data_IF_158629966227
#
_entry.id   IF_158629966227
#
_cell.length_a   1.000
_cell.length_b   1.000
_cell.length_c   1.000
_cell.angle_alpha   90.00
_cell.angle_beta   90.00
_cell.angle_gamma   90.00
#
_symmetry.space_group_name_H-M   'P 1'
#
loop_
_entity.id
_entity.type
_entity.pdbx_description
1 polymer ?
#
# COMPACT_ATOMS: atom_id res chain seq x y z
N UNK A 1 7.20 -12.92 12.83
CA UNK A 1 6.36 -12.52 11.96
C UNK A 1 6.83 -12.54 10.80
N UNK A 2 6.65 -14.02 9.69
CA UNK A 2 7.17 -13.74 8.18
C UNK A 2 5.90 -12.74 7.05
N UNK A 3 6.91 -12.34 6.65
CA UNK A 3 6.30 -11.15 5.56
C UNK A 3 6.52 -11.83 4.77
N UNK A 4 5.70 -11.59 3.18
CA UNK A 4 5.45 -11.89 2.46
C UNK A 4 7.01 -11.70 1.53
N UNK A 5 7.57 -12.23 0.57
CA UNK A 5 8.45 -12.18 -0.19
C UNK A 5 8.02 -11.45 -1.73
N UNK A 6 8.68 -10.77 -2.64
CA UNK A 6 8.50 -10.96 -3.93
C UNK A 6 8.84 -11.99 -4.97
N UNK A 7 7.44 -13.00 -5.62
CA UNK A 7 7.48 -14.32 -6.13
C UNK A 7 7.62 -13.81 -7.53
N UNK A 8 7.80 -12.57 -8.23
CA UNK A 8 7.43 -12.58 -9.43
C UNK A 8 8.45 -11.15 -9.73
N UNK A 9 9.37 -11.00 -11.04
CA UNK A 9 9.55 -9.93 -11.44
C UNK A 9 9.00 -8.99 -11.28
N UNK A 10 9.11 -7.56 -11.92
CA UNK A 10 8.81 -6.50 -11.96
C UNK A 10 8.26 -6.35 -13.23
N UNK A 11 8.74 -6.83 -14.47
CA UNK A 11 8.02 -7.22 -15.69
C UNK A 11 7.14 -7.31 -15.14
N UNK A 12 7.16 -8.83 -14.97
CA UNK A 12 5.53 -10.21 -14.26
C UNK A 12 4.84 -8.82 -13.77
N UNK A 13 4.61 -8.61 -12.62
CA UNK A 13 4.22 -6.96 -12.17
C UNK A 13 3.43 -6.42 -13.12
N UNK A 14 4.49 -5.75 -13.93
CA UNK A 14 3.73 -4.75 -14.89
C UNK A 14 2.96 -5.55 -15.86
N UNK A 15 3.16 -6.45 -16.40
CA UNK A 15 2.23 -7.65 -17.07
C UNK A 15 0.90 -8.06 -16.72
N UNK A 16 0.98 -8.54 -15.09
CA UNK A 16 -0.38 -8.38 -14.68
C UNK A 16 -1.17 -7.25 -14.35
N UNK A 17 -0.41 -6.20 -14.41
CA UNK A 17 -1.43 -4.47 -13.99
C UNK A 17 -1.99 -4.69 -15.76
N UNK A 18 -1.16 -4.61 -17.30
CA UNK A 18 -1.73 -4.35 -17.69
C UNK A 18 -2.97 -5.35 -17.96
N UNK A 19 -2.80 -6.55 -17.80
CA UNK A 19 -4.15 -7.69 -18.21
C UNK A 19 -5.66 -7.57 -17.05
N UNK A 20 -5.05 -7.27 -16.03
CA UNK A 20 -6.24 -6.52 -14.88
C UNK A 20 -6.79 -5.46 -15.64
N UNK A 21 -6.51 -4.59 -16.73
CA UNK A 21 -7.16 -3.72 -16.84
C UNK A 21 -7.59 -3.96 -18.43
N UNK A 22 -7.27 -5.16 -19.25
CA UNK A 22 -8.36 -5.54 -20.44
C UNK A 22 -9.61 -5.59 -19.73
N UNK A 23 -10.46 -5.71 -20.62
CA UNK A 23 -12.45 -6.23 -21.15
C UNK A 23 -12.04 -7.55 -21.66
N UNK A 24 -11.31 -8.17 -22.49
CA UNK A 24 -11.52 -9.55 -22.83
C UNK A 24 -9.63 -10.09 -22.40
N UNK A 25 -10.45 -10.85 -21.92
CA UNK A 25 -9.12 -12.21 -21.00
C UNK A 25 -9.27 -13.03 -21.21
N UNK A 26 -7.94 -14.24 -21.23
CA UNK A 26 -7.84 -15.56 -20.98
C UNK A 26 -8.35 -15.64 -19.31
N UNK A 27 -8.97 -17.03 -18.89
CA UNK A 27 -9.41 -16.81 -17.37
C UNK A 27 -8.32 -17.20 -16.66
N UNK A 28 -7.07 -17.80 -17.32
CA UNK A 28 -6.30 -18.47 -16.72
C UNK A 28 -5.38 -17.21 -16.44
N UNK A 29 -4.88 -16.62 -17.48
CA UNK A 29 -4.20 -14.98 -17.84
C UNK A 29 -4.92 -14.22 -16.25
N UNK A 30 -5.90 -14.11 -16.42
CA UNK A 30 -6.58 -13.31 -14.96
C UNK A 30 -6.41 -13.70 -13.61
N UNK A 31 -6.48 -15.19 -13.71
CA UNK A 31 -6.09 -15.42 -12.20
C UNK A 31 -4.72 -15.48 -12.13
N UNK A 32 -3.49 -15.57 -12.58
CA UNK A 32 -2.48 -15.57 -13.00
C UNK A 32 -2.09 -13.70 -12.40
N UNK A 33 -3.06 -13.04 -13.08
CA UNK A 33 -2.56 -11.99 -12.78
C UNK A 33 -3.43 -11.12 -11.45
N UNK A 34 -4.23 -11.59 -10.99
CA UNK A 34 -4.72 -11.61 -9.90
C UNK A 34 -4.06 -11.82 -8.65
N UNK A 35 -3.14 -13.07 -8.91
CA UNK A 35 -1.84 -13.91 -7.95
C UNK A 35 -0.97 -12.84 -7.60
N UNK A 36 -0.49 -12.66 -9.08
CA UNK A 36 0.64 -11.76 -8.91
C UNK A 36 0.72 -9.84 -8.39
N UNK A 37 -1.17 -9.54 -8.25
CA UNK A 37 -1.10 -8.26 -7.85
C UNK A 37 -0.93 -8.85 -6.00
N UNK A 38 -1.56 -10.20 -6.09
CA UNK A 38 -2.17 -10.29 -4.50
C UNK A 38 -0.86 -10.71 -3.20
N UNK A 39 0.00 -10.83 -4.29
CA UNK A 39 1.67 -11.39 -3.82
C UNK A 39 2.11 -9.86 -3.54
N UNK A 40 2.72 -9.00 -4.72
CA UNK A 40 2.34 -8.00 -5.07
C UNK A 40 2.20 -6.84 -3.29
N UNK A 41 0.57 -6.54 -3.93
CA UNK A 41 0.38 -6.03 -2.40
C UNK A 41 0.74 -6.49 -0.82
N UNK A 42 0.68 -8.26 -0.41
CA UNK A 42 1.15 -8.64 0.72
C UNK A 42 2.57 -8.36 0.98
N UNK A 43 3.63 -8.19 -0.36
CA UNK A 43 5.27 -7.71 -0.03
C UNK A 43 5.47 -6.24 0.59
N UNK A 44 3.99 -5.24 0.49
CA UNK A 44 4.65 -3.90 0.50
C UNK A 44 4.26 -4.03 2.67
N UNK A 45 3.20 -5.26 3.29
CA UNK A 45 3.39 -5.15 4.47
C UNK A 45 4.90 -5.33 5.71
N UNK A 46 5.67 -5.47 4.91
CA UNK A 46 7.00 -5.15 5.55
C UNK A 46 7.64 -3.70 6.22
N UNK A 47 7.42 -3.13 4.50
CA UNK A 47 7.88 -1.58 4.86
C UNK A 47 6.69 -0.83 5.27
N UNK A 48 5.56 -1.38 5.73
CA UNK A 48 4.46 -0.57 6.07
C UNK A 48 5.01 -1.26 7.92
N UNK A 49 5.38 -2.26 8.32
CA UNK A 49 5.64 -2.55 9.62
C UNK A 49 6.54 -1.63 9.86
N UNK A 50 7.70 -1.24 9.22
CA UNK A 50 8.89 -0.65 9.48
C UNK A 50 8.15 0.62 9.77
N UNK A 51 7.58 1.17 8.89
CA UNK A 51 7.27 2.69 8.76
C UNK A 51 6.03 2.63 10.33
N UNK A 52 5.14 1.71 10.42
CA UNK A 52 4.79 1.78 11.46
C UNK A 52 4.90 1.63 13.27
N UNK A 53 6.45 1.45 13.13
CA UNK A 53 6.70 1.33 14.35
C UNK A 53 7.75 2.69 14.75
N UNK A 54 7.75 3.46 14.04
CA UNK A 54 8.26 4.94 13.47
C UNK A 54 7.02 5.55 14.00
N UNK A 55 5.92 5.47 13.48
CA UNK A 55 4.07 6.44 13.63
C UNK A 55 3.90 6.25 14.89
N UNK A 56 3.79 4.86 15.31
CA UNK A 56 3.35 4.43 16.83
C UNK A 56 4.55 4.88 18.23
N UNK A 57 5.80 5.59 17.58
CA UNK A 57 6.73 5.91 18.71
C UNK A 57 6.54 7.64 18.80
N UNK A 58 6.14 8.37 17.68
CA UNK A 58 5.81 9.85 17.17
C UNK A 58 4.79 10.16 18.39
N UNK A 59 3.58 9.28 17.61
CA UNK A 59 2.26 9.59 18.01
C UNK A 59 1.70 9.30 19.47
N UNK A 60 2.55 8.55 20.14
CA UNK A 60 2.79 8.17 21.60
C UNK A 60 2.99 9.25 22.50
N UNK A 61 3.83 9.98 22.08
CA UNK A 61 4.53 11.00 22.47
C UNK A 61 3.52 12.46 23.12
N UNK A 62 2.26 12.61 21.34
CA UNK A 62 1.53 13.13 21.55
C UNK A 62 0.16 12.96 22.08
N UNK A 63 -0.52 11.57 21.86
CA UNK A 63 -1.38 11.05 22.62
C UNK A 63 -1.14 9.91 22.56
N UNK A 64 -1.15 9.37 24.22
CA UNK A 64 -1.21 8.00 24.60
C UNK A 64 -2.68 7.51 24.17
N UNK A 65 -3.45 7.48 23.93
CA UNK A 65 -4.84 6.94 23.19
C UNK A 65 -4.95 6.97 21.90
N UNK A 66 -3.81 7.19 21.18
CA UNK A 66 -3.80 7.24 19.74
C UNK A 66 -3.92 5.66 19.01
N UNK A 67 -4.68 5.59 17.91
CA UNK A 67 -4.87 4.17 17.06
C UNK A 67 -4.20 4.45 16.06
N UNK A 68 -3.06 3.44 15.84
CA UNK A 68 -2.60 3.18 14.65
C UNK A 68 -2.80 2.23 13.79
N UNK A 69 -3.47 1.96 13.10
CA UNK A 69 -3.71 1.40 12.12
C UNK A 69 -2.83 1.50 10.76
N UNK A 70 -2.48 -0.04 10.20
CA UNK A 70 -1.68 -0.24 8.95
C UNK A 70 -2.66 -0.62 7.91
N UNK A 71 -2.46 -0.28 6.88
CA UNK A 71 -3.17 -1.05 5.49
C UNK A 71 -2.75 -0.79 4.20
N UNK A 72 -3.04 -2.05 3.28
CA UNK A 72 -3.09 -2.60 1.89
C UNK A 72 -4.37 -1.58 1.49
N UNK A 73 -3.98 -1.16 -0.14
CA UNK A 73 -4.77 -0.73 -0.43
C UNK A 73 -5.53 -1.95 -1.16
N UNK A 74 -6.86 -2.13 -1.38
CA UNK A 74 -7.57 -3.14 -1.96
C UNK A 74 -7.69 -3.58 -3.69
N UNK A 75 -7.47 -4.40 -3.94
CA UNK A 75 -7.25 -4.34 -5.20
C UNK A 75 -7.89 -3.88 -6.39
N UNK A 76 -9.65 -3.86 -5.76
CA UNK A 76 -10.23 -3.36 -6.82
C UNK A 76 -9.80 -1.21 -6.65
N UNK A 77 -9.52 -1.08 -6.03
CA UNK A 77 -9.06 0.39 -6.04
C UNK A 77 -7.30 0.61 -6.65
N UNK A 78 -6.70 -0.53 -6.64
CA UNK A 78 -5.82 -0.74 -7.27
C UNK A 78 -5.62 -0.86 -8.95
N UNK A 79 -6.98 -2.01 -9.42
CA UNK A 79 -6.89 -2.24 -11.03
C UNK A 79 -8.19 -0.42 -11.25
N UNK A 80 -8.88 -0.12 -10.93
CA UNK A 80 -9.49 1.03 -10.83
C UNK A 80 -8.54 2.42 -11.30
N UNK A 81 -7.22 2.58 -10.57
CA UNK A 81 -6.57 3.54 -10.99
C UNK A 81 -5.47 3.17 -11.89
N UNK A 82 -5.23 2.06 -12.24
CA UNK A 82 -4.08 1.28 -13.17
C UNK A 82 -4.96 1.80 -14.61
N UNK A 83 -6.25 1.57 -14.57
CA UNK A 83 -7.37 1.68 -15.24
C UNK A 83 -7.65 3.56 -16.02
N UNK A 84 -7.22 4.29 -15.04
CA UNK A 84 -7.51 5.75 -14.58
C UNK A 84 -6.36 6.14 -15.50
N UNK A 85 -5.39 5.43 -15.39
CA UNK A 85 -3.68 5.78 -15.52
C UNK A 85 -3.10 5.33 -16.37
N UNK A 86 -3.60 4.67 -17.54
CA UNK A 86 -2.43 3.77 -18.83
C UNK A 86 -1.05 4.13 -18.71
N UNK A 87 -0.57 5.48 -18.64
CA UNK A 87 1.01 5.18 -18.63
C UNK A 87 1.46 4.60 -17.28
N UNK A 88 1.00 4.24 -15.91
CA UNK A 88 0.99 3.86 -14.71
C UNK A 88 1.47 2.68 -14.85
N UNK A 89 2.42 2.21 -13.76
CA UNK A 89 2.80 0.89 -14.30
C UNK A 89 3.04 0.26 -13.25
N UNK A 90 2.05 -1.23 -12.37
CA UNK A 90 2.05 -1.46 -10.99
C UNK A 90 3.13 -1.76 -9.98
N UNK A 91 4.22 -2.35 -10.96
CA UNK A 91 5.40 -2.45 -9.95
C UNK A 91 6.34 -0.67 -9.80
N UNK A 92 5.22 0.25 -10.16
CA UNK A 92 5.54 1.93 -9.87
C UNK A 92 4.63 2.46 -8.73
N UNK A 93 3.68 2.03 -8.80
CA UNK A 93 2.70 2.06 -8.01
C UNK A 93 2.81 2.63 -6.47
N UNK A 94 2.70 3.73 -6.47
CA UNK A 94 3.66 4.36 -5.04
C UNK A 94 2.62 4.34 -3.68
N UNK A 95 1.09 4.25 -3.90
CA UNK A 95 0.07 4.23 -3.25
C UNK A 95 -0.52 3.01 -2.84
N UNK A 96 0.18 1.91 -3.05
CA UNK A 96 -0.27 0.16 -2.42
C UNK A 96 -0.46 0.04 -0.40
N UNK A 97 0.45 0.46 -0.05
CA UNK A 97 0.36 1.01 1.53
C UNK A 97 0.63 1.85 1.89
N UNK A 98 -0.36 1.76 2.79
CA UNK A 98 -0.31 2.93 4.09
C UNK A 98 -0.54 2.73 5.73
N UNK A 99 -0.15 3.97 6.53
CA UNK A 99 -0.42 4.08 7.83
C UNK A 99 -1.80 4.93 7.90
N UNK A 100 -2.01 4.74 8.95
CA UNK A 100 -3.04 5.62 9.61
C UNK A 100 -3.09 5.64 11.06
N UNK A 101 -2.86 6.93 11.40
CA UNK A 101 -2.98 7.04 13.10
C UNK A 101 -4.22 8.23 13.15
N UNK A 102 -5.40 7.70 14.27
CA UNK A 102 -6.42 8.29 14.61
C UNK A 102 -6.10 8.54 16.46
N UNK A 103 -5.95 10.35 16.39
CA UNK A 103 -5.75 11.02 17.23
C UNK A 103 -6.87 11.81 18.11
N UNK A 104 -7.05 12.34 18.75
CA UNK A 104 -8.25 12.94 20.12
C UNK A 104 -8.48 14.02 19.86
N UNK A 105 -7.45 15.01 18.59
CA UNK A 105 -7.98 16.32 18.62
C UNK A 105 -7.35 16.58 17.36
N UNK A 106 -7.71 18.04 16.05
CA UNK A 106 -7.00 18.12 15.35
C UNK A 106 -5.84 18.61 15.23
N UNK A 107 -5.97 19.24 16.88
CA UNK A 107 -4.30 20.34 17.19
C UNK A 107 -3.27 18.97 17.03
N UNK A 108 -3.64 17.99 17.71
CA UNK A 108 -2.63 16.65 17.78
C UNK A 108 -2.31 16.08 16.73
N UNK A 109 -3.11 16.07 15.34
CA UNK A 109 -2.93 15.95 14.27
C UNK A 109 -1.82 16.92 13.83
N UNK A 110 -2.06 18.15 13.71
CA UNK A 110 -0.87 19.09 13.28
C UNK A 110 0.55 19.45 14.11
N UNK A 111 0.40 18.80 15.27
CA UNK A 111 1.96 18.30 16.25
C UNK A 111 2.24 17.35 15.52
N UNK A 112 1.57 15.90 15.39
CA UNK A 112 2.48 15.13 14.61
C UNK A 112 2.63 15.65 12.90
N UNK A 113 1.98 15.88 12.40
CA UNK A 113 2.57 16.77 10.86
C UNK A 113 3.85 17.36 11.17
N UNK A 114 3.53 18.40 12.26
CA UNK A 114 5.18 19.24 12.17
C UNK A 114 6.38 18.62 12.90
N UNK A 115 6.47 17.73 13.07
CA UNK A 115 7.25 16.69 13.75
C UNK A 115 7.95 15.84 12.34
N UNK A 116 6.65 15.31 11.36
CA UNK A 116 7.43 15.04 10.52
C UNK A 116 7.74 16.09 9.04
N UNK A 117 7.28 17.03 9.19
CA UNK A 117 8.07 18.45 8.44
C UNK A 117 9.42 18.61 8.82
N UNK A 118 9.84 18.53 10.17
CA UNK A 118 10.90 19.02 10.80
C UNK A 118 12.39 17.90 10.91
N UNK A 119 11.60 16.68 10.70
CA UNK A 119 13.16 15.20 10.32
C UNK A 119 13.46 15.35 9.03
#
# INVERSE_FOLDING_TARGET
MTFAQPRYEKSDVNRAGKILCCTEFDLDEWVWAYEVLANWRACHGYPINTFQALLRKRVKEIDKKAIVAQRLKRAPSVIAKLKRFPSMKLAQMQDIGGLRAVVGSVARVRKLEALYRQS
#
